data_IF_659830064585
#
_entry.id   IF_659830064585
#
_cell.length_a   1.000
_cell.length_b   1.000
_cell.length_c   1.000
_cell.angle_alpha   90.00
_cell.angle_beta   90.00
_cell.angle_gamma   90.00
#
_symmetry.space_group_name_H-M   'P 1'
#
loop_
_entity.id
_entity.type
_entity.pdbx_description
1 polymer ?
#
# COMPACT_ATOMS: atom_id res chain seq x y z
N UNK A 1 -11.22 0.61 -22.72
CA UNK A 1 -12.16 0.67 -21.89
C UNK A 1 -11.49 1.20 -20.06
N UNK A 2 -11.39 2.77 -19.91
CA UNK A 2 -10.65 2.96 -18.56
C UNK A 2 -11.55 2.24 -17.51
N UNK A 3 -11.00 1.22 -16.88
CA UNK A 3 -11.79 0.97 -15.58
C UNK A 3 -11.24 1.50 -14.83
N UNK A 4 -11.74 2.30 -13.65
CA UNK A 4 -11.94 3.01 -12.40
C UNK A 4 -12.30 1.83 -11.05
N UNK A 5 -11.24 1.48 -10.16
CA UNK A 5 -11.84 1.11 -8.96
C UNK A 5 -12.55 1.98 -8.18
N UNK A 6 -13.34 1.98 -7.49
CA UNK A 6 -14.07 2.89 -6.61
C UNK A 6 -13.65 2.26 -5.39
N UNK A 7 -12.94 3.70 -4.53
CA UNK A 7 -12.27 3.82 -3.89
C UNK A 7 -13.41 4.07 -2.61
N UNK A 8 -13.56 3.67 -1.49
CA UNK A 8 -14.30 4.02 -0.60
C UNK A 8 -14.20 5.17 0.10
N UNK A 9 -15.35 6.26 0.31
CA UNK A 9 -14.95 7.39 1.17
C UNK A 9 -14.29 7.71 2.54
N UNK A 10 -14.35 6.81 3.08
CA UNK A 10 -13.22 6.52 4.25
C UNK A 10 -11.61 6.37 4.01
N UNK A 11 -11.45 5.91 3.09
CA UNK A 11 -10.02 5.59 2.34
C UNK A 11 -9.52 6.99 1.72
N UNK A 12 -10.68 7.44 1.19
CA UNK A 12 -10.06 8.64 0.07
C UNK A 12 -9.69 10.00 1.06
N UNK A 13 -10.48 9.99 2.52
CA UNK A 13 -10.74 11.14 3.39
C UNK A 13 -8.84 10.50 3.87
N UNK A 14 -8.58 9.21 4.15
CA UNK A 14 -6.91 9.09 4.70
C UNK A 14 -5.89 9.17 3.36
N UNK A 15 -6.46 8.98 2.28
CA UNK A 15 -4.98 10.01 1.01
C UNK A 15 -5.03 11.00 0.89
N UNK A 16 -6.43 12.00 1.16
CA UNK A 16 -5.98 13.32 1.47
C UNK A 16 -5.04 13.67 2.74
N UNK A 17 -5.19 12.77 3.91
CA UNK A 17 -4.67 13.12 5.21
C UNK A 17 -3.33 12.40 5.05
N UNK A 18 -3.01 11.61 4.73
CA UNK A 18 -1.68 10.76 4.35
C UNK A 18 -0.27 11.68 3.38
N UNK A 19 -1.20 12.43 2.21
CA UNK A 19 -0.81 13.22 1.30
C UNK A 19 -0.35 14.84 1.86
N UNK A 20 -1.03 14.81 3.22
CA UNK A 20 -0.96 16.32 4.05
C UNK A 20 0.03 16.38 4.90
N UNK A 21 0.40 15.02 6.04
CA UNK A 21 1.29 14.87 6.46
C UNK A 21 2.58 14.77 6.07
N UNK A 22 2.67 13.76 4.46
CA UNK A 22 3.77 13.90 4.14
C UNK A 22 3.99 15.09 3.65
N UNK A 23 3.73 15.73 2.60
CA UNK A 23 3.71 16.59 1.74
C UNK A 23 3.94 17.94 2.50
N UNK A 24 2.65 18.39 3.13
CA UNK A 24 2.51 19.90 4.04
C UNK A 24 3.62 19.72 5.23
N UNK A 25 3.02 18.89 5.95
CA UNK A 25 3.81 18.94 7.39
C UNK A 25 4.89 17.99 7.22
N UNK A 26 5.44 17.07 6.09
CA UNK A 26 6.89 16.84 6.36
C UNK A 26 6.89 15.99 7.09
N UNK A 27 5.99 14.88 7.90
CA UNK A 27 6.34 14.06 8.48
C UNK A 27 6.26 12.90 7.62
N UNK A 28 7.31 11.56 8.54
CA UNK A 28 7.89 10.43 7.63
C UNK A 28 6.69 9.42 8.33
N UNK A 29 6.37 8.10 7.68
CA UNK A 29 5.96 7.12 8.66
C UNK A 29 6.74 6.20 9.13
N UNK A 30 6.51 5.73 10.27
CA UNK A 30 7.40 4.80 11.00
C UNK A 30 7.58 3.68 10.49
N UNK A 31 9.10 3.36 10.20
CA UNK A 31 9.58 2.43 9.99
C UNK A 31 10.43 1.40 10.60
N UNK A 32 10.42 0.33 10.02
CA UNK A 32 9.83 -0.74 9.69
C UNK A 32 8.56 -0.24 10.63
N UNK A 33 7.27 -0.70 9.82
CA UNK A 33 5.61 -0.43 10.33
C UNK A 33 5.50 -1.59 10.88
N UNK A 34 4.94 -1.27 12.54
CA UNK A 34 4.00 -2.09 13.24
C UNK A 34 3.54 -3.04 12.80
N UNK A 35 2.88 -2.89 11.64
CA UNK A 35 1.80 -3.83 11.04
C UNK A 35 2.71 -4.04 9.35
N UNK A 36 3.02 -4.86 8.99
CA UNK A 36 3.43 -4.31 7.21
C UNK A 36 2.80 -5.14 6.49
N UNK A 37 2.70 -4.66 5.15
CA UNK A 37 2.14 -5.18 4.47
C UNK A 37 1.91 -6.93 4.30
N UNK A 38 2.58 -7.39 4.33
CA UNK A 38 2.63 -8.73 4.17
C UNK A 38 1.80 -8.97 5.42
N UNK A 39 2.00 -8.98 6.84
CA UNK A 39 1.11 -9.49 7.30
C UNK A 39 -0.62 -8.47 7.44
N UNK A 40 -0.79 -7.66 6.66
CA UNK A 40 -1.70 -7.12 6.15
C UNK A 40 -2.71 -8.12 4.95
N UNK A 41 -2.08 -8.40 4.15
CA UNK A 41 -2.58 -9.23 3.27
C UNK A 41 -2.84 -10.99 3.80
N UNK A 42 -1.73 -11.39 4.55
CA UNK A 42 -2.12 -12.58 4.81
C UNK A 42 -2.87 -12.74 5.70
N UNK A 43 -3.67 -11.61 6.90
CA UNK A 43 -4.66 -11.33 7.51
C UNK A 43 -6.15 -11.33 6.66
N UNK A 44 -5.83 -10.35 5.92
CA UNK A 44 -7.48 -10.47 4.69
C UNK A 44 -7.23 -11.72 4.27
N UNK A 45 -6.30 -12.48 3.95
CA UNK A 45 -6.38 -13.88 3.25
C UNK A 45 -7.30 -15.00 3.88
N UNK A 46 -6.49 -14.89 5.30
CA UNK A 46 -7.10 -15.64 6.15
C UNK A 46 -8.70 -15.81 6.86
N UNK A 47 -9.12 -14.38 6.84
CA UNK A 47 -10.40 -13.98 6.64
C UNK A 47 -11.22 -14.48 5.75
N UNK A 48 -10.90 -14.64 4.53
CA UNK A 48 -11.87 -14.99 3.35
C UNK A 48 -11.66 -16.41 3.13
N UNK A 49 -10.67 -17.22 3.98
CA UNK A 49 -10.28 -18.30 3.59
C UNK A 49 -11.59 -19.28 4.70
N UNK A 50 -11.58 -18.56 6.04
CA UNK A 50 -12.33 -18.68 6.87
C UNK A 50 -13.92 -18.38 6.61
N UNK A 51 -14.41 -17.43 5.70
CA UNK A 51 -16.09 -17.53 4.79
C UNK A 51 -16.06 -17.95 4.14
N UNK A 52 -15.19 -18.86 3.50
CA UNK A 52 -15.83 -20.01 2.61
C UNK A 52 -14.84 -21.03 1.82
N UNK A 53 -15.92 -22.00 1.52
CA UNK A 53 -15.38 -23.38 1.54
C UNK A 53 -14.98 -24.03 -0.05
N UNK A 54 -14.44 -23.38 -1.02
CA UNK A 54 -14.31 -23.54 -2.68
C UNK A 54 -13.31 -23.49 -3.17
N UNK A 55 -12.63 -24.65 -2.79
CA UNK A 55 -10.86 -24.07 -3.65
C UNK A 55 -10.93 -23.10 -4.53
N UNK A 56 -11.29 -23.89 -5.47
CA UNK A 56 -10.98 -22.42 -7.12
C UNK A 56 -10.87 -21.35 -6.64
N UNK A 57 -11.34 -20.69 -5.41
CA UNK A 57 -11.90 -18.91 -5.12
C UNK A 57 -10.11 -19.04 -4.51
N UNK A 58 -9.65 -19.83 -3.24
CA UNK A 58 -8.51 -19.93 -2.77
C UNK A 58 -7.48 -19.50 -3.26
N UNK A 59 -6.87 -20.56 -4.79
CA UNK A 59 -5.92 -20.25 -5.69
C UNK A 59 -6.11 -19.02 -6.41
N UNK A 60 -7.47 -18.60 -6.66
CA UNK A 60 -7.52 -16.87 -7.79
C UNK A 60 -6.99 -16.07 -6.23
N UNK A 61 -7.63 -16.05 -5.59
CA UNK A 61 -7.05 -15.60 -3.98
C UNK A 61 -5.96 -15.14 -3.53
N UNK A 62 -4.86 -16.62 -3.75
CA UNK A 62 -3.51 -16.51 -3.41
C UNK A 62 -2.67 -15.37 -4.79
N UNK A 63 -3.68 -16.13 -6.03
CA UNK A 63 -2.80 -15.20 -6.98
C UNK A 63 -2.96 -13.66 -7.06
N UNK A 64 -4.30 -13.39 -6.39
CA UNK A 64 -4.37 -11.35 -6.56
C UNK A 64 -3.70 -11.46 -5.21
N UNK A 65 -3.64 -12.01 -4.00
CA UNK A 65 -2.87 -11.70 -3.00
C UNK A 65 -0.96 -11.54 -3.89
N UNK A 66 -0.57 -12.32 -4.48
CA UNK A 66 0.72 -12.41 -4.97
C UNK A 66 0.80 -11.05 -5.40
N UNK A 67 -0.13 -11.01 -6.19
CA UNK A 67 -0.01 -10.19 -7.13
C UNK A 67 0.06 -9.04 -6.85
N UNK A 68 -0.37 -8.39 -5.84
CA UNK A 68 -0.56 -6.85 -5.11
C UNK A 68 0.94 -6.98 -4.45
N UNK A 69 1.67 -7.92 -3.93
CA UNK A 69 2.83 -7.98 -3.19
C UNK A 69 3.77 -7.48 -4.44
N UNK A 70 3.77 -8.20 -5.23
CA UNK A 70 5.24 -7.98 -6.44
C UNK A 70 4.58 -6.52 -7.10
N UNK A 71 3.77 -6.14 -7.36
CA UNK A 71 2.89 -5.29 -7.83
C UNK A 71 3.83 -3.73 -6.41
N UNK A 72 3.46 -4.07 -5.34
CA UNK A 72 4.27 -3.00 -4.32
C UNK A 72 5.51 -3.33 -4.09
N UNK A 73 6.67 -4.27 -4.45
CA UNK A 73 7.96 -4.16 -4.35
C UNK A 73 8.88 -3.80 -5.20
N UNK A 74 8.15 -3.71 -6.81
CA UNK A 74 8.22 -3.49 -7.99
C UNK A 74 8.15 -1.88 -8.00
N UNK A 75 6.56 -0.86 -7.83
CA UNK A 75 6.00 0.28 -7.81
C UNK A 75 6.96 1.01 -6.44
N UNK A 76 6.85 0.45 -5.56
CA UNK A 76 7.80 1.56 -4.24
C UNK A 76 8.01 2.32 -4.64
N UNK A 77 9.64 1.92 -4.88
CA UNK A 77 10.94 3.14 -5.22
C UNK A 77 10.42 3.79 -6.95
N UNK A 78 9.27 3.68 -7.34
CA UNK A 78 9.43 4.41 -8.49
C UNK A 78 8.34 5.57 -8.57
N UNK A 79 6.96 4.83 -7.84
CA UNK A 79 5.81 5.68 -8.29
C UNK A 79 5.24 5.83 -6.88
N UNK A 80 5.31 5.67 -6.13
CA UNK A 80 4.33 5.72 -4.72
C UNK A 80 4.96 6.33 -3.63
N UNK A 81 6.30 6.82 -3.51
CA UNK A 81 6.95 7.63 -2.75
C UNK A 81 7.08 8.92 -2.92
N UNK A 82 6.49 10.23 -2.29
CA UNK A 82 7.00 11.21 -2.48
C UNK A 82 8.38 11.76 -2.23
N UNK A 83 8.67 13.05 -2.93
CA UNK A 83 10.21 13.60 -3.12
C UNK A 83 10.58 13.61 -1.59
N UNK A 84 9.84 14.09 -0.19
CA UNK A 84 10.39 13.83 1.09
C UNK A 84 10.64 12.38 1.28
N UNK A 85 10.18 11.46 1.01
CA UNK A 85 10.60 10.38 1.73
C UNK A 85 11.55 9.39 0.97
N UNK A 86 12.35 10.08 0.06
CA UNK A 86 13.33 9.89 -0.45
C UNK A 86 14.70 9.57 0.34
N UNK A 87 14.82 9.99 0.89
CA UNK A 87 15.95 9.75 1.57
C UNK A 87 15.96 8.66 2.99
N UNK A 88 14.36 8.83 3.33
CA UNK A 88 14.41 7.38 4.43
C UNK A 88 14.24 6.09 3.61
N UNK A 89 13.55 5.94 1.96
CA UNK A 89 13.67 5.03 1.49
C UNK A 89 15.02 4.73 1.00
N UNK A 90 16.58 5.41 0.90
CA UNK A 90 17.58 5.42 0.59
C UNK A 90 18.13 4.36 1.63
N UNK A 91 17.91 5.02 3.11
CA UNK A 91 18.42 4.48 4.39
C UNK A 91 17.57 2.77 4.55
N UNK A 92 16.60 2.55 4.32
CA UNK A 92 15.93 1.22 4.64
C UNK A 92 16.56 0.04 2.94
N UNK A 93 16.65 0.82 2.22
CA UNK A 93 17.94 -0.44 1.13
C UNK A 93 19.23 -0.36 1.61
N UNK A 94 19.69 0.45 2.68
CA UNK A 94 21.04 0.41 3.10
C UNK A 94 21.12 -0.90 4.47
N UNK A 95 19.81 -0.70 5.08
CA UNK A 95 19.97 -0.90 6.63
C UNK A 95 19.57 -2.10 6.33
N UNK A 96 19.01 -2.50 5.53
CA UNK A 96 17.49 -4.33 4.77
C UNK A 96 18.12 -4.26 3.52
N UNK A 97 19.16 -4.77 3.00
CA UNK A 97 19.57 -5.31 1.63
C UNK A 97 18.79 -6.45 1.28
N UNK A 98 17.99 -7.24 1.90
CA UNK A 98 17.80 -8.45 1.77
C UNK A 98 16.64 -8.88 2.16
N UNK A 99 15.73 -7.46 2.59
CA UNK A 99 13.97 -7.96 3.19
C UNK A 99 13.36 -7.30 1.89
N UNK A 100 12.30 -7.53 1.52
CA UNK A 100 11.14 -7.02 0.63
C UNK A 100 10.68 -6.09 1.13
N UNK A 101 10.36 -4.57 0.22
CA UNK A 101 9.43 -3.43 0.93
C UNK A 101 8.13 -4.22 1.67
N UNK A 102 7.74 -4.69 1.00
CA UNK A 102 6.39 -5.39 1.38
C UNK A 102 5.97 -5.73 3.08
N UNK A 103 7.37 -6.49 3.53
CA UNK A 103 7.79 -6.58 5.07
C UNK A 103 8.40 -5.23 6.05
N UNK A 104 8.55 -4.25 5.09
CA UNK A 104 9.11 -2.78 5.72
C UNK A 104 7.87 -1.88 5.80
N UNK A 105 7.23 -1.75 4.80
CA UNK A 105 6.28 -0.88 4.66
C UNK A 105 5.01 -1.08 4.89
N UNK A 106 3.91 -0.30 5.40
CA UNK A 106 2.89 -0.78 6.14
C UNK A 106 1.29 0.03 5.35
N UNK A 107 0.21 -0.02 5.68
CA UNK A 107 -1.64 0.10 5.03
C UNK A 107 -1.53 0.92 4.23
N UNK A 108 -0.85 2.58 4.80
CA UNK A 108 -0.77 3.70 4.17
C UNK A 108 0.06 3.34 2.77
N UNK A 109 1.06 2.97 2.67
CA UNK A 109 1.66 2.84 1.15
C UNK A 109 0.84 2.03 0.24
N UNK A 110 0.28 0.74 1.10
CA UNK A 110 -0.53 -0.20 0.51
C UNK A 110 -1.49 0.04 -0.17
N UNK A 111 -1.98 1.48 0.40
CA UNK A 111 -3.13 1.71 -0.46
C UNK A 111 -2.70 3.26 -1.33
N UNK A 112 -1.91 3.85 -1.30
CA UNK A 112 -1.33 4.25 -2.82
C UNK A 112 -1.18 3.55 -3.56
N UNK A 113 -0.73 2.42 -3.45
CA UNK A 113 -0.91 1.21 -4.74
C UNK A 113 -2.17 0.94 -5.52
N UNK A 114 -2.97 0.37 -4.05
CA UNK A 114 -4.75 0.16 -4.97
C UNK A 114 -5.24 1.26 -5.78
N UNK A 115 -5.05 2.26 -5.21
CA UNK A 115 -5.23 3.59 -6.09
C UNK A 115 -4.80 3.64 -7.24
N UNK A 116 -2.92 3.57 -7.51
CA UNK A 116 -2.27 3.48 -8.79
C UNK A 116 -2.90 2.26 -10.10
N UNK A 117 -2.76 1.12 -9.08
CA UNK A 117 -3.30 -0.21 -9.82
C UNK A 117 -4.50 -0.09 -10.14
N UNK A 118 -5.53 0.64 -9.66
CA UNK A 118 -7.10 0.59 -10.14
C UNK A 118 -7.32 1.56 -11.00
N UNK A 119 -5.50 2.79 -11.34
CA UNK A 119 -5.66 3.62 -12.50
C UNK A 119 -4.96 3.13 -13.83
N UNK A 120 -4.03 1.55 -13.29
CA UNK A 120 -3.47 1.44 -14.40
C UNK A 120 -4.21 0.65 -15.76
N UNK A 121 -3.61 0.96 -16.82
CA UNK A 121 -4.55 0.14 -18.47
C UNK A 121 -3.94 -1.24 -18.23
N UNK A 122 -4.05 -2.40 -17.55
CA UNK A 122 -3.77 -3.82 -17.78
C UNK A 122 -4.72 -4.50 -18.99
N UNK A 123 -3.56 -5.07 -19.70
CA UNK A 123 -4.40 -5.94 -20.86
C UNK A 123 -5.13 -7.24 -20.73
N UNK A 124 -5.70 -7.11 -19.67
CA UNK A 124 -6.79 -8.13 -19.32
C UNK A 124 -8.08 -8.83 -19.97
N UNK A 125 -7.87 -9.53 -20.68
CA UNK A 125 -9.85 -10.06 -21.04
C UNK A 125 -10.96 -9.54 -19.96
N UNK A 126 -11.81 -9.57 -20.95
CA UNK A 126 -13.54 -8.44 -19.86
C UNK A 126 -13.32 -9.51 -18.37
N UNK A 127 -13.17 -10.90 -18.69
CA UNK A 127 -13.42 -11.63 -17.55
C UNK A 127 -12.92 -11.81 -16.42
N UNK A 128 -11.27 -12.06 -16.90
CA UNK A 128 -10.14 -11.96 -15.39
C UNK A 128 -9.89 -10.00 -14.82
N UNK A 129 -10.74 -8.76 -15.59
CA UNK A 129 -10.30 -7.59 -15.34
C UNK A 129 -11.64 -8.08 -14.62
N UNK A 130 -13.23 -8.38 -14.65
CA UNK A 130 -13.91 -7.49 -13.75
C UNK A 130 -13.89 -9.25 -12.91
N UNK A 131 -12.82 -10.21 -12.51
CA UNK A 131 -12.59 -11.12 -11.04
C UNK A 131 -11.39 -10.30 -10.81
N UNK A 132 -10.41 -9.49 -11.33
CA UNK A 132 -9.32 -8.55 -10.27
C UNK A 132 -9.98 -7.20 -9.97
N UNK A 133 -10.71 -6.72 -10.15
CA UNK A 133 -11.74 -5.81 -9.77
C UNK A 133 -12.31 -6.40 -8.70
N UNK A 134 -13.09 -7.42 -8.69
CA UNK A 134 -14.17 -8.11 -8.04
C UNK A 134 -13.03 -7.97 -6.39
N UNK A 135 -12.12 -8.92 -6.46
CA UNK A 135 -11.19 -8.76 -5.02
C UNK A 135 -10.26 -7.27 -4.87
N UNK A 136 -10.40 -6.58 -6.00
CA UNK A 136 -9.11 -5.23 -5.27
C UNK A 136 -10.71 -4.09 -4.63
N UNK A 137 -12.17 -4.41 -5.04
CA UNK A 137 -12.76 -3.55 -4.54
C UNK A 137 -13.16 -4.09 -3.01
N UNK A 138 -13.28 -5.91 -3.38
CA UNK A 138 -13.25 -6.16 -1.61
C UNK A 138 -12.51 -6.30 -0.89
N UNK A 139 -11.14 -6.46 -1.42
CA UNK A 139 -9.31 -5.99 -0.54
C UNK A 139 -9.76 -4.27 -0.11
N UNK A 140 -10.14 -3.54 -0.47
CA UNK A 140 -10.80 -1.73 -0.41
C UNK A 140 -11.53 -1.60 0.82
N UNK A 141 -13.06 -2.82 0.76
CA UNK A 141 -14.03 -2.75 1.82
C UNK A 141 -12.91 -3.71 3.07
N UNK A 142 -12.16 -4.23 2.37
CA UNK A 142 -11.67 -4.65 4.10
C UNK A 142 -10.71 -3.88 4.86
N UNK A 143 -9.98 -3.30 4.09
CA UNK A 143 -9.12 -1.80 4.46
C UNK A 143 -10.03 -0.81 5.16
N UNK A 144 -11.28 -0.65 4.52
CA UNK A 144 -12.33 0.46 4.99
C UNK A 144 -12.44 0.25 6.09
N UNK A 145 -13.23 -1.07 6.04
CA UNK A 145 -13.90 -1.63 7.67
C UNK A 145 -12.77 -1.74 9.00
N UNK A 146 -11.36 -1.62 8.46
CA UNK A 146 -10.35 -1.98 9.66
C UNK A 146 -9.76 -0.23 9.89
N UNK A 147 -10.26 0.59 9.32
CA UNK A 147 -8.93 2.18 9.13
C UNK A 147 -8.57 2.50 9.91
N UNK A 148 -9.44 2.56 10.87
CA UNK A 148 -9.44 2.80 12.75
C UNK A 148 -7.91 2.27 13.14
N UNK A 149 -7.86 0.93 12.57
CA UNK A 149 -6.74 0.12 13.61
C UNK A 149 -5.49 0.36 12.20
N UNK A 150 -5.81 0.34 10.90
CA UNK A 150 -4.95 0.35 9.94
C UNK A 150 -3.66 1.97 9.47
N UNK A 151 -4.77 3.26 9.84
CA UNK A 151 -4.63 3.94 9.53
C UNK A 151 -4.44 5.13 10.49
N UNK A 152 -3.61 5.97 11.26
CA UNK A 152 -3.43 6.53 12.23
C UNK A 152 -2.23 7.56 12.02
N UNK A 153 -2.72 8.97 12.04
CA UNK A 153 -1.48 10.02 12.41
C UNK A 153 -0.12 10.04 13.27
N UNK A 154 -0.96 8.66 14.28
CA UNK A 154 0.69 8.25 15.33
C UNK A 154 1.16 7.82 14.68
N UNK A 155 1.64 6.89 13.39
CA UNK A 155 2.36 5.73 13.05
C UNK A 155 3.42 7.16 12.06
N UNK A 156 3.17 8.29 11.98
CA UNK A 156 3.57 9.25 11.38
C UNK A 156 4.57 10.49 12.81
N UNK A 157 6.16 10.47 12.12
CA UNK A 157 7.08 11.75 12.73
C UNK A 157 7.66 12.68 12.15
N UNK A 158 7.27 13.70 12.26
CA UNK A 158 8.29 15.11 11.87
C UNK A 158 9.99 14.54 11.77
N UNK A 159 9.97 14.88 10.32
CA UNK A 159 11.69 14.75 10.05
C UNK A 159 12.19 15.24 11.19
N UNK A 160 13.50 14.75 11.33
CA UNK A 160 14.66 15.49 12.36
C UNK A 160 15.18 16.73 11.53
N UNK A 161 15.73 17.38 12.02
CA UNK A 161 16.50 18.62 11.43
C UNK A 161 17.82 18.12 10.38
N UNK A 162 18.19 17.00 10.65
CA UNK A 162 19.60 16.12 9.76
C UNK A 162 18.59 15.80 8.81
N UNK A 163 17.38 15.39 8.85
CA UNK A 163 16.67 14.81 7.82
C UNK A 163 16.48 15.63 6.94
N UNK A 164 16.27 17.09 7.41
CA UNK A 164 15.79 18.27 6.61
C UNK A 164 17.07 18.85 5.39
N UNK A 165 17.97 18.23 6.08
CA UNK A 165 19.04 19.03 5.47
C UNK A 165 19.60 18.33 4.08
N UNK A 166 19.63 16.69 5.06
CA UNK A 166 19.65 15.56 3.56
C UNK A 166 18.64 15.97 2.09
N UNK A 167 17.74 16.40 2.77
CA UNK A 167 16.55 16.65 1.62
C UNK A 167 16.89 18.09 0.95
N UNK A 168 17.94 18.95 1.04
CA UNK A 168 18.77 20.06 0.37
C UNK A 168 19.96 19.59 0.19
N UNK A 169 20.83 18.41 0.41
CA UNK A 169 21.80 18.18 -0.28
C UNK A 169 21.48 17.26 -1.63
N UNK A 170 20.66 16.77 -1.91
CA UNK A 170 20.22 16.18 -2.86
C UNK A 170 19.44 17.16 -4.21
N UNK A 171 19.82 18.62 -4.40
CA UNK A 171 19.07 19.69 -5.23
C UNK A 171 20.52 20.40 -6.14
#
# INVERSE_FOLDING_TARGET
MEVKATIPEELKLWLVEDWDLVTRQKQLFQLPAKKNEDAILEEYANCKKSQGNVNNKERALSEVVGGVKEYFNVMLGTQLLCKVERPQYAEILLAHPDVSMSQIYGAPHLLRLLVRIGAMYTPLDEKSLALWLGYLHDFLKYLAKNSASMFTANDYKVASADYHCKLCDHY
#
